data_IF_142725964346
#
_entry.id   IF_142725964346
#
_cell.length_a   1.000
_cell.length_b   1.000
_cell.length_c   1.000
_cell.angle_alpha   90.00
_cell.angle_beta   90.00
_cell.angle_gamma   90.00
#
_symmetry.space_group_name_H-M   'P 1'
#
loop_
_entity.id
_entity.type
_entity.pdbx_description
1 polymer ?
#
# COMPACT_ATOMS: atom_id res chain seq x y z
N UNK A 1 24.17 -76.25 -103.25
CA UNK A 1 24.70 -77.07 -104.62
C UNK A 1 25.34 -78.46 -103.40
N UNK A 2 24.81 -79.47 -103.41
CA UNK A 2 25.40 -80.78 -103.00
C UNK A 2 26.47 -81.15 -104.11
N UNK A 3 27.64 -81.08 -104.44
CA UNK A 3 27.93 -82.39 -105.39
C UNK A 3 27.81 -83.48 -104.77
N UNK A 4 27.15 -84.16 -105.97
CA UNK A 4 27.04 -85.52 -105.85
C UNK A 4 28.99 -86.09 -106.29
N UNK A 5 29.13 -86.67 -105.27
CA UNK A 5 30.56 -87.27 -104.75
C UNK A 5 30.42 -89.13 -105.17
N UNK A 6 30.95 -89.34 -106.53
CA UNK A 6 30.87 -90.70 -106.94
C UNK A 6 31.38 -91.65 -105.59
N UNK A 7 30.40 -92.65 -105.06
CA UNK A 7 30.85 -93.51 -104.13
C UNK A 7 31.62 -94.56 -104.86
N UNK A 8 32.94 -94.28 -103.92
CA UNK A 8 34.44 -95.04 -104.48
C UNK A 8 34.33 -96.07 -103.45
N UNK A 9 33.77 -97.39 -104.35
CA UNK A 9 33.58 -98.92 -103.43
C UNK A 9 35.13 -99.44 -103.42
N UNK A 10 36.03 -99.63 -102.84
CA UNK A 10 36.74 -100.50 -102.60
C UNK A 10 36.73 -101.70 -103.36
N UNK A 11 37.31 -101.93 -104.57
CA UNK A 11 37.06 -103.56 -105.19
C UNK A 11 38.26 -104.44 -104.52
N UNK A 12 38.66 -104.51 -103.50
CA UNK A 12 39.68 -105.41 -102.71
C UNK A 12 39.47 -105.78 -101.19
N UNK A 13 39.83 -107.21 -101.12
CA UNK A 13 39.24 -107.06 -100.02
C UNK A 13 39.94 -106.93 -98.60
N UNK A 14 41.19 -105.97 -98.87
CA UNK A 14 42.21 -105.66 -97.77
C UNK A 14 41.45 -103.97 -97.51
N UNK A 15 41.53 -103.57 -98.76
CA UNK A 15 40.77 -102.20 -98.85
C UNK A 15 39.70 -101.99 -98.60
N UNK A 16 38.71 -102.70 -98.49
CA UNK A 16 37.13 -102.72 -97.90
C UNK A 16 37.43 -103.17 -95.88
N UNK A 17 38.12 -104.02 -95.52
CA UNK A 17 38.39 -103.83 -94.16
C UNK A 17 39.17 -102.84 -93.91
N UNK A 18 40.24 -102.20 -94.23
CA UNK A 18 40.42 -100.82 -94.24
C UNK A 18 39.74 -99.92 -93.54
N UNK A 19 38.83 -99.38 -95.08
CA UNK A 19 37.83 -98.66 -94.75
C UNK A 19 36.77 -98.98 -93.82
N UNK A 20 36.31 -100.11 -93.10
CA UNK A 20 35.39 -100.32 -92.67
C UNK A 20 36.07 -100.47 -91.07
N UNK A 21 36.99 -100.62 -90.73
CA UNK A 21 37.89 -100.21 -89.66
C UNK A 21 38.09 -98.62 -89.46
N UNK A 22 38.40 -98.21 -90.74
CA UNK A 22 38.15 -96.98 -90.53
C UNK A 22 37.14 -95.95 -90.01
N UNK A 23 36.21 -96.64 -90.90
CA UNK A 23 34.50 -95.93 -90.27
C UNK A 23 34.18 -96.03 -89.11
N UNK A 24 34.64 -97.56 -88.44
CA UNK A 24 34.76 -97.75 -86.80
C UNK A 24 35.01 -97.28 -86.06
N UNK A 25 36.64 -96.85 -86.14
CA UNK A 25 37.39 -95.69 -85.35
C UNK A 25 36.48 -94.07 -85.33
N UNK A 26 36.68 -93.74 -86.96
CA UNK A 26 35.96 -92.64 -86.86
C UNK A 26 34.51 -92.70 -85.87
N UNK A 27 33.32 -93.61 -85.98
CA UNK A 27 32.26 -93.73 -85.21
C UNK A 27 32.54 -93.80 -83.42
N UNK A 28 33.83 -94.74 -83.18
CA UNK A 28 34.29 -94.41 -81.82
C UNK A 28 34.98 -93.43 -81.26
N UNK A 29 35.63 -92.50 -82.06
CA UNK A 29 35.81 -91.07 -81.98
C UNK A 29 34.92 -89.95 -82.00
N UNK A 30 33.38 -90.12 -82.82
CA UNK A 30 32.54 -89.36 -82.47
C UNK A 30 31.78 -89.33 -81.64
N UNK A 31 31.54 -91.12 -81.16
CA UNK A 31 30.37 -91.20 -79.90
C UNK A 31 31.25 -90.76 -78.35
N UNK A 32 32.80 -90.86 -78.42
CA UNK A 32 33.36 -90.29 -77.33
C UNK A 32 33.26 -88.58 -76.94
N UNK A 33 33.29 -88.12 -78.41
CA UNK A 33 33.53 -87.09 -78.37
C UNK A 33 31.62 -86.27 -78.02
N UNK A 34 30.70 -86.74 -78.51
CA UNK A 34 29.44 -86.86 -77.91
C UNK A 34 29.10 -87.39 -76.62
N UNK A 35 29.96 -88.04 -76.08
CA UNK A 35 29.54 -88.94 -74.80
C UNK A 35 30.58 -87.26 -73.87
N UNK A 36 31.70 -86.90 -73.88
CA UNK A 36 32.18 -86.21 -73.26
C UNK A 36 31.83 -85.03 -73.06
N UNK A 37 31.04 -84.37 -74.53
CA UNK A 37 30.33 -83.14 -74.85
C UNK A 37 28.78 -83.24 -73.92
N UNK A 38 28.21 -84.30 -74.08
CA UNK A 38 27.05 -84.96 -72.91
C UNK A 38 27.25 -84.40 -71.45
N UNK A 39 28.31 -84.86 -71.19
CA UNK A 39 28.66 -84.91 -69.61
C UNK A 39 29.20 -83.64 -69.20
N UNK A 40 29.98 -82.63 -69.92
CA UNK A 40 30.18 -81.53 -69.65
C UNK A 40 29.13 -80.64 -70.18
N UNK A 41 27.55 -80.95 -71.31
CA UNK A 41 26.26 -79.98 -70.67
C UNK A 41 25.79 -80.67 -69.63
N UNK A 42 26.06 -81.39 -69.13
CA UNK A 42 24.96 -81.87 -67.55
C UNK A 42 26.17 -81.21 -66.66
N UNK A 43 27.11 -81.58 -66.84
CA UNK A 43 27.93 -80.28 -65.52
C UNK A 43 27.75 -79.13 -65.47
N UNK A 44 27.46 -78.22 -66.65
CA UNK A 44 27.21 -77.20 -67.17
C UNK A 44 25.76 -76.54 -65.99
N UNK A 45 24.70 -77.29 -66.83
CA UNK A 45 23.43 -77.67 -66.47
C UNK A 45 23.30 -77.25 -64.73
N UNK A 46 24.43 -78.49 -63.89
CA UNK A 46 24.13 -78.41 -62.77
C UNK A 46 24.61 -77.03 -61.89
N UNK A 47 25.85 -77.03 -62.61
CA UNK A 47 26.63 -75.53 -61.92
C UNK A 47 25.74 -74.63 -62.45
N UNK A 48 24.56 -74.20 -63.43
CA UNK A 48 23.74 -73.27 -63.72
C UNK A 48 22.45 -73.55 -62.25
N UNK A 49 22.25 -74.66 -62.58
CA UNK A 49 20.92 -74.46 -61.74
C UNK A 49 20.92 -74.51 -59.96
N UNK A 50 22.58 -75.05 -59.18
CA UNK A 50 23.56 -74.39 -58.08
C UNK A 50 22.90 -73.21 -58.09
N UNK A 51 23.81 -72.22 -58.94
CA UNK A 51 24.05 -71.18 -58.97
C UNK A 51 22.63 -70.27 -59.19
N UNK A 52 21.62 -70.51 -59.92
CA UNK A 52 20.23 -70.01 -59.99
C UNK A 52 19.68 -70.45 -58.41
N UNK A 53 19.81 -71.39 -57.82
CA UNK A 53 19.15 -71.65 -56.80
C UNK A 53 19.98 -70.51 -55.57
N UNK A 54 21.39 -70.67 -55.86
CA UNK A 54 21.91 -69.79 -54.63
C UNK A 54 21.94 -68.23 -54.69
N UNK A 55 21.62 -68.09 -55.71
CA UNK A 55 20.88 -66.19 -56.14
C UNK A 55 19.38 -66.22 -55.49
N UNK A 56 18.45 -67.46 -55.74
CA UNK A 56 17.12 -67.24 -55.22
C UNK A 56 17.41 -67.09 -54.37
N UNK A 57 18.24 -67.74 -53.35
CA UNK A 57 18.34 -67.90 -52.06
C UNK A 57 18.70 -66.37 -51.49
N UNK A 58 19.95 -65.90 -51.99
CA UNK A 58 20.25 -64.46 -51.73
C UNK A 58 19.71 -63.25 -52.08
N UNK A 59 18.68 -63.48 -53.39
CA UNK A 59 17.71 -62.58 -53.33
C UNK A 59 16.64 -62.67 -52.26
N UNK A 60 16.12 -63.65 -51.79
CA UNK A 60 14.60 -64.31 -51.10
C UNK A 60 15.19 -63.60 -49.48
N UNK A 61 16.60 -63.57 -48.69
CA UNK A 61 17.22 -63.30 -47.82
C UNK A 61 16.92 -61.59 -47.98
N UNK A 62 17.75 -61.09 -49.03
CA UNK A 62 17.88 -59.28 -48.83
C UNK A 62 16.35 -58.96 -49.19
N UNK A 63 15.32 -59.42 -49.34
CA UNK A 63 14.34 -58.89 -49.60
C UNK A 63 13.30 -59.06 -48.29
N UNK A 64 13.69 -59.94 -47.50
CA UNK A 64 13.68 -60.34 -46.28
C UNK A 64 14.37 -59.36 -44.96
N UNK A 65 15.54 -58.72 -45.61
CA UNK A 65 16.02 -58.00 -44.68
C UNK A 65 15.70 -56.80 -44.99
N UNK A 66 15.42 -56.07 -46.38
CA UNK A 66 14.89 -55.17 -46.87
C UNK A 66 13.14 -54.71 -45.95
N UNK A 67 12.49 -55.79 -45.68
CA UNK A 67 10.96 -55.68 -45.19
C UNK A 67 11.45 -55.60 -43.89
N UNK A 68 12.02 -56.00 -43.01
CA UNK A 68 12.19 -55.99 -41.62
C UNK A 68 13.03 -54.48 -41.47
N UNK A 69 13.82 -53.70 -42.41
CA UNK A 69 13.97 -52.43 -42.02
C UNK A 69 13.07 -51.26 -42.77
N UNK A 70 12.26 -51.80 -43.45
CA UNK A 70 10.78 -50.92 -43.93
C UNK A 70 9.79 -50.91 -42.85
N UNK A 71 9.43 -52.33 -42.06
CA UNK A 71 8.80 -52.53 -40.72
C UNK A 71 9.58 -51.44 -39.86
N UNK A 72 10.94 -51.92 -39.48
CA UNK A 72 11.20 -50.75 -38.29
C UNK A 72 10.88 -49.17 -38.53
N UNK A 73 11.52 -48.95 -39.98
CA UNK A 73 11.72 -47.67 -40.53
C UNK A 73 10.15 -46.93 -40.40
N UNK A 74 9.38 -47.52 -40.24
CA UNK A 74 7.42 -47.52 -40.30
C UNK A 74 7.44 -47.16 -39.03
N UNK A 75 7.46 -48.21 -38.20
CA UNK A 75 7.34 -47.74 -36.35
C UNK A 75 8.34 -46.66 -35.77
N UNK A 76 9.87 -46.18 -36.33
CA UNK A 76 10.09 -45.41 -36.05
C UNK A 76 9.56 -43.59 -36.52
N UNK A 77 9.13 -43.97 -37.86
CA UNK A 77 8.48 -43.08 -38.15
C UNK A 77 7.50 -42.76 -37.38
N UNK A 78 6.30 -43.99 -37.38
CA UNK A 78 4.89 -43.56 -36.15
C UNK A 78 5.52 -42.74 -34.65
N UNK A 79 6.39 -43.32 -34.10
CA UNK A 79 6.74 -42.92 -33.00
C UNK A 79 7.23 -41.70 -32.80
N UNK A 80 8.20 -40.78 -33.69
CA UNK A 80 8.27 -39.76 -34.03
C UNK A 80 7.18 -38.22 -34.31
N UNK A 81 6.09 -39.16 -35.28
CA UNK A 81 4.97 -38.23 -35.20
C UNK A 81 4.30 -38.40 -34.27
N UNK A 82 4.10 -39.22 -33.41
CA UNK A 82 3.05 -39.14 -32.03
C UNK A 82 4.00 -38.39 -30.83
N UNK A 83 5.54 -38.17 -31.01
CA UNK A 83 5.98 -37.12 -30.30
C UNK A 83 6.10 -35.87 -30.75
N UNK A 84 6.09 -35.82 -32.17
CA UNK A 84 5.80 -34.23 -32.67
C UNK A 84 4.47 -33.41 -32.17
N UNK A 85 3.32 -34.73 -32.67
CA UNK A 85 1.81 -34.28 -32.08
C UNK A 85 1.85 -33.39 -30.30
N UNK A 86 2.61 -34.13 -29.64
CA UNK A 86 2.67 -34.38 -28.41
C UNK A 86 3.55 -33.12 -28.03
N UNK A 87 4.53 -32.73 -28.41
CA UNK A 87 5.16 -31.63 -28.83
C UNK A 87 4.81 -30.26 -28.86
N UNK A 88 4.04 -30.23 -30.00
CA UNK A 88 3.03 -29.10 -30.49
C UNK A 88 1.75 -28.75 -29.66
N UNK A 89 1.56 -29.96 -28.86
CA UNK A 89 0.23 -29.99 -27.91
C UNK A 89 0.88 -28.98 -26.51
N UNK A 90 2.02 -29.41 -26.14
CA UNK A 90 2.58 -28.90 -25.16
C UNK A 90 3.18 -27.04 -25.92
N UNK A 91 3.96 -27.10 -26.69
CA UNK A 91 4.18 -25.37 -27.07
C UNK A 91 3.19 -24.86 -27.19
N UNK A 92 2.01 -25.38 -27.36
CA UNK A 92 0.53 -24.47 -27.74
C UNK A 92 0.21 -23.97 -26.41
N UNK A 93 -0.04 -24.67 -25.28
CA UNK A 93 -0.28 -24.93 -24.27
C UNK A 93 0.33 -24.02 -23.11
N UNK A 94 1.89 -24.14 -23.19
CA UNK A 94 2.79 -23.07 -23.24
C UNK A 94 2.63 -21.62 -23.44
N UNK A 95 2.61 -21.34 -24.60
CA UNK A 95 2.23 -20.13 -25.25
C UNK A 95 1.13 -19.56 -24.61
N UNK A 96 0.10 -20.03 -24.42
CA UNK A 96 -1.03 -20.06 -24.32
C UNK A 96 -0.91 -19.46 -22.17
N UNK A 97 -0.15 -20.22 -21.64
CA UNK A 97 0.24 -20.02 -20.09
C UNK A 97 1.03 -18.38 -20.10
N UNK A 98 1.87 -18.44 -21.20
CA UNK A 98 2.75 -17.29 -21.18
C UNK A 98 1.82 -16.10 -21.09
N UNK A 99 1.38 -16.09 -22.39
CA UNK A 99 -0.06 -14.68 -22.37
C UNK A 99 -1.04 -14.60 -21.26
N UNK A 100 -0.90 -15.51 -20.34
CA UNK A 100 -2.06 -15.05 -19.27
C UNK A 100 -1.09 -15.27 -17.97
N UNK A 101 -0.03 -15.18 -17.97
CA UNK A 101 1.03 -14.69 -17.40
C UNK A 101 1.56 -13.38 -17.26
N UNK A 102 1.25 -13.16 -18.75
CA UNK A 102 1.87 -11.60 -18.89
C UNK A 102 0.43 -11.05 -18.60
N UNK A 103 -0.77 -11.18 -19.10
CA UNK A 103 -2.01 -10.34 -19.07
C UNK A 103 -2.03 -10.31 -17.35
N UNK A 104 -1.92 -11.58 -16.38
CA UNK A 104 -1.78 -11.53 -14.65
C UNK A 104 -0.96 -10.21 -14.16
N UNK A 105 0.30 -9.79 -15.01
CA UNK A 105 1.34 -9.34 -14.68
C UNK A 105 1.08 -7.45 -14.44
N UNK A 106 0.71 -7.49 -15.75
CA UNK A 106 -0.08 -6.71 -16.09
C UNK A 106 -1.24 -6.02 -15.17
N UNK A 107 -2.41 -7.40 -14.65
CA UNK A 107 -3.04 -7.01 -13.77
C UNK A 107 -3.03 -6.36 -12.29
N UNK A 108 -1.82 -7.02 -12.19
CA UNK A 108 -1.10 -6.98 -10.80
C UNK A 108 -0.22 -5.46 -10.61
N UNK A 109 0.24 -4.86 -12.09
CA UNK A 109 0.60 -3.69 -11.74
C UNK A 109 -0.33 -2.48 -11.82
N UNK A 110 -1.48 -2.82 -12.38
CA UNK A 110 -2.64 -2.07 -12.51
C UNK A 110 -2.79 -1.67 -11.14
N UNK A 111 -3.30 -2.86 -10.65
CA UNK A 111 -3.64 -2.50 -9.06
C UNK A 111 -3.18 -2.42 -8.04
N UNK A 112 -1.76 -2.25 -7.95
CA UNK A 112 -0.32 -1.91 -7.19
C UNK A 112 -0.35 -0.24 -7.08
N UNK A 113 -0.86 0.50 -8.61
CA UNK A 113 -0.56 1.73 -9.30
C UNK A 113 -1.76 2.08 -8.40
N UNK A 114 -3.06 1.63 -8.32
CA UNK A 114 -4.30 1.94 -7.98
C UNK A 114 -4.47 2.24 -5.97
N UNK A 115 -4.02 0.98 -5.63
CA UNK A 115 -3.76 0.51 -4.03
C UNK A 115 -2.60 1.89 -3.87
N UNK A 116 -1.20 2.23 -4.53
CA UNK A 116 -0.98 3.58 -3.90
C UNK A 116 -1.46 4.59 -4.09
N UNK A 117 -1.99 5.13 -5.45
CA UNK A 117 -3.07 6.48 -5.64
C UNK A 117 -4.04 6.62 -4.37
N UNK A 118 -4.97 5.43 -4.20
CA UNK A 118 -5.79 5.43 -3.08
C UNK A 118 -5.01 5.56 -1.12
N UNK A 119 -3.99 5.10 -1.59
CA UNK A 119 -3.32 5.21 -0.53
C UNK A 119 -2.87 6.64 -0.09
N UNK A 120 -2.42 7.63 -0.75
CA UNK A 120 -2.01 9.12 -1.08
C UNK A 120 -3.18 9.95 -0.90
N UNK A 121 -4.22 9.65 -1.77
CA UNK A 121 -5.64 10.08 -1.40
C UNK A 121 -6.23 9.80 -0.29
N UNK A 122 -6.20 9.04 0.42
CA UNK A 122 -6.29 9.11 2.11
C UNK A 122 -5.50 9.51 2.95
N UNK A 123 -4.04 9.71 2.94
CA UNK A 123 -3.56 10.66 3.90
C UNK A 123 -3.55 11.77 3.65
N UNK A 124 -3.76 12.31 2.04
CA UNK A 124 -3.93 13.62 1.88
C UNK A 124 -5.56 14.27 2.62
N UNK A 125 -6.33 13.16 3.07
CA UNK A 125 -7.74 13.46 3.24
C UNK A 125 -7.52 13.34 4.82
N UNK A 126 -6.88 12.80 4.71
CA UNK A 126 -6.53 12.20 6.63
C UNK A 126 -6.13 13.25 7.45
N UNK A 127 -4.64 13.92 6.79
CA UNK A 127 -3.99 15.44 7.22
C UNK A 127 -5.15 16.57 7.18
N UNK A 128 -6.31 16.56 6.24
CA UNK A 128 -7.23 17.79 6.21
C UNK A 128 -8.18 17.88 7.36
N UNK A 129 -8.33 16.59 7.45
CA UNK A 129 -9.43 16.05 8.83
C UNK A 129 -8.74 16.53 9.85
N UNK A 130 -7.43 16.51 10.10
CA UNK A 130 -6.85 16.82 11.25
C UNK A 130 -6.42 17.98 11.14
N UNK A 131 -6.18 18.82 10.80
CA UNK A 131 -6.58 20.29 10.59
C UNK A 131 -7.33 20.64 10.80
N UNK A 132 -8.88 20.49 10.20
CA UNK A 132 -9.98 20.65 10.84
C UNK A 132 -10.34 20.71 11.98
N UNK A 133 -10.21 19.41 12.15
CA UNK A 133 -10.37 19.04 14.19
C UNK A 133 -9.52 20.21 14.69
N UNK A 134 -8.50 20.36 14.47
CA UNK A 134 -7.42 21.23 15.58
C UNK A 134 -8.00 22.53 15.23
N UNK A 135 -8.61 23.10 13.79
CA UNK A 135 -9.13 24.37 13.80
C UNK A 135 -10.78 24.59 14.54
N UNK A 136 -11.36 23.47 14.36
CA UNK A 136 -12.67 23.45 15.73
C UNK A 136 -12.39 23.71 17.10
N UNK A 137 -11.29 22.97 17.29
CA UNK A 137 -10.59 22.81 19.00
C UNK A 137 -10.61 24.29 19.25
N UNK A 138 -9.76 24.92 18.85
CA UNK A 138 -8.96 26.18 18.57
C UNK A 138 -10.06 27.18 18.19
N UNK A 139 -11.37 27.15 17.61
CA UNK A 139 -12.32 28.19 17.51
C UNK A 139 -13.30 27.67 19.02
N UNK A 140 -13.36 26.40 19.15
CA UNK A 140 -14.21 26.27 20.69
C UNK A 140 -13.83 26.51 21.54
N UNK A 141 -12.49 26.52 21.70
CA UNK A 141 -11.64 26.98 22.54
C UNK A 141 -12.05 28.75 23.15
N UNK A 142 -11.43 29.73 21.50
CA UNK A 142 -11.83 30.71 21.38
C UNK A 142 -13.24 31.64 21.67
N UNK A 143 -14.20 31.02 21.72
CA UNK A 143 -15.34 30.91 22.05
C UNK A 143 -15.73 30.64 23.61
N UNK A 144 -15.50 29.50 23.99
CA UNK A 144 -15.50 29.83 25.71
C UNK A 144 -14.92 30.66 25.92
N UNK A 145 -14.06 31.25 25.73
CA UNK A 145 -12.91 32.22 26.14
C UNK A 145 -13.97 33.44 26.21
N UNK A 146 -14.52 33.52 25.21
CA UNK A 146 -15.22 35.05 24.55
C UNK A 146 -16.43 35.01 25.59
N UNK A 147 -17.30 33.87 26.05
CA UNK A 147 -18.34 33.54 26.79
C UNK A 147 -18.08 33.84 28.20
N UNK A 148 -16.84 33.81 28.36
CA UNK A 148 -16.26 34.03 29.53
C UNK A 148 -16.14 35.39 30.07
N UNK A 149 -15.88 36.14 28.88
CA UNK A 149 -15.56 37.36 29.19
C UNK A 149 -16.49 38.24 28.91
N UNK A 150 -17.54 37.89 28.35
CA UNK A 150 -18.97 38.11 28.50
C UNK A 150 -19.49 37.92 30.02
N UNK A 151 -19.68 37.09 30.17
CA UNK A 151 -20.05 37.13 31.69
C UNK A 151 -19.49 37.83 32.67
N UNK A 152 -17.70 37.93 32.69
CA UNK A 152 -17.33 38.86 33.29
C UNK A 152 -17.62 40.28 33.65
N UNK A 153 -18.24 41.25 32.10
CA UNK A 153 -18.10 42.10 31.87
C UNK A 153 -19.88 42.23 32.40
N UNK A 154 -20.50 41.68 32.12
CA UNK A 154 -22.02 41.27 32.98
C UNK A 154 -21.93 41.64 34.47
N UNK A 155 -20.97 40.94 34.97
CA UNK A 155 -21.15 40.66 36.27
C UNK A 155 -20.32 41.90 36.88
N UNK A 156 -19.24 42.46 36.19
CA UNK A 156 -18.38 44.04 36.53
C UNK A 156 -19.84 45.15 36.52
N UNK A 157 -19.98 45.20 35.79
CA UNK A 157 -21.19 46.27 35.11
C UNK A 157 -22.25 46.39 36.14
N UNK A 158 -22.93 44.88 37.11
CA UNK A 158 -23.82 44.84 37.73
C UNK A 158 -23.30 45.38 39.09
N UNK A 159 -21.87 45.14 39.73
CA UNK A 159 -21.30 45.30 40.97
C UNK A 159 -20.79 46.73 40.29
N UNK A 160 -20.34 47.28 39.57
CA UNK A 160 -20.87 48.82 39.31
C UNK A 160 -21.78 49.52 39.23
N UNK A 161 -23.05 48.83 39.04
CA UNK A 161 -24.41 50.12 38.97
C UNK A 161 -24.68 49.82 40.71
N UNK A 162 -24.30 48.80 40.60
CA UNK A 162 -24.90 48.56 42.71
C UNK A 162 -23.90 49.65 43.63
N UNK A 163 -22.38 49.95 43.37
CA UNK A 163 -21.83 50.93 43.50
C UNK A 163 -22.31 52.18 43.47
N UNK A 164 -22.91 52.56 42.57
CA UNK A 164 -23.24 53.79 41.76
C UNK A 164 -24.42 54.26 42.25
N UNK A 165 -25.39 52.93 42.83
CA UNK A 165 -26.78 53.38 43.37
C UNK A 165 -26.75 53.56 45.07
N UNK A 166 -25.48 52.74 45.36
CA UNK A 166 -25.08 53.26 47.16
C UNK A 166 -24.60 54.97 47.34
N UNK A 167 -23.94 55.23 46.21
CA UNK A 167 -23.20 56.53 46.54
C UNK A 167 -24.19 57.58 46.14
N UNK A 168 -25.56 57.09 45.34
CA UNK A 168 -26.52 58.18 45.32
C UNK A 168 -27.42 57.85 46.38
N UNK A 169 -27.76 56.81 47.29
CA UNK A 169 -28.55 56.55 48.15
C UNK A 169 -27.71 57.46 49.23
N UNK A 170 -26.26 57.49 49.46
CA UNK A 170 -25.79 58.55 50.44
C UNK A 170 -25.28 59.66 50.17
N UNK A 171 -25.28 60.21 49.26
CA UNK A 171 -26.03 61.65 48.75
C UNK A 171 -27.10 62.12 49.66
N UNK A 172 -28.31 61.61 49.69
CA UNK A 172 -29.71 61.93 49.55
C UNK A 172 -29.86 61.60 51.19
N UNK A 173 -28.46 61.79 51.99
CA UNK A 173 -28.71 61.99 53.80
C UNK A 173 -28.22 63.03 54.09
N UNK A 174 -28.99 64.12 53.78
CA UNK A 174 -28.46 65.07 54.71
C UNK A 174 -27.44 65.29 55.73
N UNK A 175 -25.97 65.40 55.51
CA UNK A 175 -25.32 64.95 56.70
C UNK A 175 -25.43 66.35 57.57
N UNK A 176 -25.69 67.63 57.05
CA UNK A 176 -25.90 68.50 58.35
C UNK A 176 -26.58 68.31 59.63
N UNK A 177 -26.13 68.45 60.42
CA UNK A 177 -26.94 68.16 62.09
C UNK A 177 -27.06 69.42 62.48
N UNK A 178 -28.19 70.11 62.99
CA UNK A 178 -28.72 71.52 63.88
C UNK A 178 -27.76 70.83 65.41
N UNK A 179 -27.32 71.79 65.95
CA UNK A 179 -26.75 71.87 67.34
C UNK A 179 -27.79 71.43 68.38
N UNK A 180 -28.35 71.39 68.08
CA UNK A 180 -29.70 71.34 69.37
C UNK A 180 -30.18 69.72 69.22
N UNK A 181 -30.30 69.25 68.21
CA UNK A 181 -30.80 68.02 67.80
C UNK A 181 -29.75 66.95 68.43
N UNK A 182 -28.33 67.02 68.82
CA UNK A 182 -27.42 66.19 68.97
C UNK A 182 -26.80 66.30 70.64
N UNK A 183 -26.98 65.27 71.07
CA UNK A 183 -26.66 65.41 72.47
C UNK A 183 -25.37 64.35 72.96
N UNK A 184 -25.23 63.58 71.70
CA UNK A 184 -24.26 62.41 71.99
C UNK A 184 -22.99 62.37 71.05
N UNK A 185 -22.03 62.03 71.38
CA UNK A 185 -20.79 62.30 70.08
C UNK A 185 -21.58 60.47 68.79
N UNK A 186 -21.33 61.44 67.45
CA UNK A 186 -21.43 60.34 66.12
C UNK A 186 -20.51 59.28 66.22
N UNK A 187 -19.69 58.95 67.32
CA UNK A 187 -18.79 57.79 66.68
C UNK A 187 -19.39 56.38 67.14
N UNK A 188 -19.73 55.21 66.31
CA UNK A 188 -20.15 54.22 66.86
C UNK A 188 -19.88 53.47 68.18
N UNK A 189 -18.31 53.93 68.84
CA UNK A 189 -17.47 53.51 70.60
C UNK A 189 -17.71 54.38 71.16
N UNK A 190 -18.42 55.76 71.10
CA UNK A 190 -17.98 56.44 72.27
C UNK A 190 -19.54 57.50 72.55
N UNK A 191 -19.56 56.89 73.65
CA UNK A 191 -20.97 57.00 74.65
C UNK A 191 -20.86 58.85 75.48
N UNK A 192 -19.95 60.03 75.03
CA UNK A 192 -19.17 60.98 75.31
C UNK A 192 -20.65 61.94 74.89
N UNK A 193 -21.43 62.74 75.86
CA UNK A 193 -22.49 63.45 75.98
C UNK A 193 -21.79 64.57 74.98
N UNK A 194 -22.33 65.32 74.14
CA UNK A 194 -21.66 66.74 73.40
C UNK A 194 -22.53 67.66 73.86
N UNK A 195 -23.52 67.67 74.54
CA UNK A 195 -24.90 68.52 74.88
C UNK A 195 -23.99 70.10 75.43
N UNK A 196 -23.59 69.91 75.85
CA UNK A 196 -23.19 71.09 77.08
C UNK A 196 -21.95 71.60 76.28
N UNK A 197 -21.38 71.25 74.86
CA UNK A 197 -20.30 71.76 73.79
C UNK A 197 -20.60 72.75 73.43
N UNK A 198 -20.08 73.84 73.58
CA UNK A 198 -19.99 75.22 72.53
C UNK A 198 -19.11 76.05 72.33
N UNK A 199 -18.82 76.01 70.53
CA UNK A 199 -18.88 74.85 69.80
C UNK A 199 -19.14 73.60 69.81
N UNK A 200 -20.11 72.91 69.54
CA UNK A 200 -19.88 71.40 69.49
C UNK A 200 -19.12 71.10 68.20
N UNK A 201 -17.76 70.31 68.49
CA UNK A 201 -16.81 70.12 67.39
C UNK A 201 -17.22 68.91 66.11
N UNK A 202 -16.90 69.39 65.27
CA UNK A 202 -17.36 68.82 63.47
C UNK A 202 -16.47 68.01 63.18
N UNK A 203 -16.99 67.10 62.60
CA UNK A 203 -15.78 66.80 61.49
C UNK A 203 -15.82 67.46 59.97
N UNK A 204 -14.53 68.15 59.42
CA UNK A 204 -15.09 68.49 58.33
C UNK A 204 -14.87 68.04 57.18
N UNK A 205 -15.19 66.91 57.22
CA UNK A 205 -15.18 65.87 56.01
C UNK A 205 -16.49 65.73 56.07
N UNK A 206 -17.29 64.75 57.02
CA UNK A 206 -18.75 64.28 57.17
C UNK A 206 -19.62 65.34 57.70
N UNK A 207 -19.35 66.76 58.32
CA UNK A 207 -20.10 67.68 59.13
C UNK A 207 -20.98 67.32 59.96
N UNK A 208 -20.63 65.91 60.37
CA UNK A 208 -20.78 65.03 61.99
C UNK A 208 -20.36 65.60 62.99
N UNK A 209 -21.04 65.82 64.45
CA UNK A 209 -20.68 66.34 65.53
C UNK A 209 -20.43 65.23 66.07
N UNK A 210 -19.13 65.49 66.79
CA UNK A 210 -18.25 64.56 67.66
C UNK A 210 -17.65 65.39 69.14
N UNK A 211 -17.13 64.28 69.81
CA UNK A 211 -16.54 65.04 71.24
C UNK A 211 -14.81 65.24 70.66
N UNK A 212 -14.28 66.18 71.26
CA UNK A 212 -12.82 66.55 70.70
C UNK A 212 -11.73 65.24 70.89
N UNK A 213 -11.93 64.26 71.08
CA UNK A 213 -11.15 63.23 71.68
C UNK A 213 -11.49 62.51 69.68
N UNK A 214 -12.79 62.24 69.45
CA UNK A 214 -13.22 61.73 68.69
C UNK A 214 -12.44 62.40 67.02
N UNK A 215 -12.64 64.04 66.98
CA UNK A 215 -12.80 64.48 66.16
C UNK A 215 -10.98 64.74 65.68
N UNK A 216 -9.50 64.30 66.93
CA UNK A 216 -8.47 64.98 67.47
C UNK A 216 -7.27 64.46 66.30
N UNK A 217 -7.49 63.45 65.10
CA UNK A 217 -7.11 63.26 64.38
C UNK A 217 -7.35 64.58 63.00
N UNK A 218 -5.97 64.87 62.16
CA UNK A 218 -6.35 65.83 61.09
C UNK A 218 -5.70 65.62 59.39
N UNK A 219 -6.53 65.58 58.97
CA UNK A 219 -5.92 65.78 57.29
C UNK A 219 -5.59 66.88 56.33
N UNK A 220 -4.62 66.82 55.77
CA UNK A 220 -4.74 68.27 54.74
C UNK A 220 -5.44 68.80 53.68
N UNK A 221 -6.05 69.88 54.45
CA UNK A 221 -7.28 70.45 53.21
C UNK A 221 -6.86 71.51 52.50
N UNK A 222 -7.50 71.56 51.28
CA UNK A 222 -7.41 72.81 50.29
C UNK A 222 -6.35 73.02 49.69
N UNK A 223 -5.97 73.75 49.09
CA UNK A 223 -4.79 74.19 48.37
C UNK A 223 -3.77 74.32 49.04
N UNK A 224 -3.51 74.88 51.02
CA UNK A 224 -2.22 75.03 51.38
C UNK A 224 -2.29 73.93 52.90
N UNK A 225 -3.31 73.14 52.11
CA UNK A 225 -2.75 71.58 52.84
C UNK A 225 -2.81 71.94 54.63
N UNK A 226 -3.78 72.69 54.71
CA UNK A 226 -4.38 72.99 56.57
C UNK A 226 -4.74 71.67 56.84
N UNK A 227 -4.43 71.62 58.47
CA UNK A 227 -4.95 70.62 59.12
C UNK A 227 -6.08 70.38 59.37
N UNK A 228 -7.38 69.72 58.65
CA UNK A 228 -8.41 69.88 59.02
C UNK A 228 -9.02 68.80 59.81
N UNK A 229 -9.39 68.81 60.97
CA UNK A 229 -9.79 67.65 62.43
C UNK A 229 -10.86 66.89 61.74
N UNK A 230 -11.04 65.70 61.51
CA UNK A 230 -12.07 64.52 60.86
C UNK A 230 -12.04 63.80 62.00
N UNK A 231 -13.23 62.80 61.97
CA UNK A 231 -13.00 61.83 62.63
C UNK A 231 -12.17 60.10 62.19
N UNK A 232 -12.56 59.26 62.75
CA UNK A 232 -11.64 58.10 62.42
C UNK A 232 -11.89 57.57 60.95
N UNK A 233 -12.97 57.69 60.82
CA UNK A 233 -13.59 56.94 59.62
C UNK A 233 -13.21 57.80 58.18
N UNK A 234 -13.54 59.26 58.34
CA UNK A 234 -13.15 60.10 57.46
C UNK A 234 -11.70 60.32 57.31
N UNK A 235 -10.67 60.06 58.50
CA UNK A 235 -9.44 60.03 58.14
C UNK A 235 -9.19 58.93 57.40
N UNK A 236 -9.44 58.16 57.64
CA UNK A 236 -8.85 56.37 56.90
C UNK A 236 -9.64 56.38 55.46
N UNK A 237 -10.51 57.51 55.13
CA UNK A 237 -10.98 57.17 53.53
C UNK A 237 -10.17 58.60 53.24
N UNK A 238 -9.86 59.31 53.92
CA UNK A 238 -9.14 60.94 52.99
C UNK A 238 -7.00 60.37 52.85
N UNK A 239 -7.23 60.02 53.54
CA UNK A 239 -5.08 59.73 53.90
C UNK A 239 -5.02 58.09 53.07
N UNK A 240 -4.59 58.59 52.35
CA UNK A 240 -3.80 56.98 50.78
C UNK A 240 -2.93 56.42 51.68
N UNK A 241 -1.80 56.83 52.88
CA UNK A 241 -1.43 56.03 53.64
C UNK A 241 -1.95 55.02 54.64
N UNK A 242 -2.92 55.33 54.85
CA UNK A 242 -3.95 54.54 56.25
C UNK A 242 -4.44 53.16 55.73
N UNK A 243 -4.43 52.43 56.55
CA UNK A 243 -4.79 50.86 56.13
C UNK A 243 -6.76 51.28 55.78
N UNK A 244 -6.79 50.16 55.55
CA UNK A 244 -8.42 50.88 54.82
C UNK A 244 -9.39 49.98 56.38
N UNK A 245 -10.23 51.49 56.30
CA UNK A 245 -11.08 51.56 57.58
C UNK A 245 -11.51 49.82 58.04
N UNK A 246 -11.75 49.40 57.12
CA UNK A 246 -12.55 47.91 57.51
C UNK A 246 -11.66 46.55 57.64
N UNK A 247 -10.31 47.14 57.48
CA UNK A 247 -9.36 46.00 57.76
C UNK A 247 -8.85 46.10 58.89
N UNK A 248 -9.06 46.40 60.39
CA UNK A 248 -9.33 46.30 61.65
C UNK A 248 -10.68 45.24 62.13
N UNK A 249 -9.82 43.91 62.53
CA UNK A 249 -10.47 43.06 62.72
C UNK A 249 -11.52 43.63 64.14
N UNK A 250 -12.54 43.44 64.28
CA UNK A 250 -13.33 43.87 65.78
C UNK A 250 -12.09 43.10 67.03
N UNK A 251 -11.70 43.97 67.49
CA UNK A 251 -11.09 42.95 68.90
C UNK A 251 -11.70 42.51 69.64
N UNK A 252 -11.63 41.48 70.39
CA UNK A 252 -12.60 40.64 71.01
C UNK A 252 -12.80 41.74 72.75
#
# INVERSE_FOLDING_TARGET
MMREEPIDIATDVDSLQYAVLKTREELIECKASKEFREAELKDEITALATQLQEEKGAKERREREMMAELNEAQTNLGIANSQISTSEKVAVKSDAQARQITELQQTVAELEQQVQQVQSERAAVEQTSANFRQRVTALQHDLDVSEQVQKDFVQLSQSLQIQLEKIRQSDQEVRWQWEDEISECSAPSCTTTVARLRPKPRCMHCSKIFCAPCVSTTVPAGKNARPAPVCAVCHTLLNKDSAPFFSREPNK
#
